data_IF_874686116204
#
_entry.id   IF_874686116204
#
_cell.length_a   1.000
_cell.length_b   1.000
_cell.length_c   1.000
_cell.angle_alpha   90.00
_cell.angle_beta   90.00
_cell.angle_gamma   90.00
#
_symmetry.space_group_name_H-M   'P 1'
#
loop_
_entity.id
_entity.type
_entity.pdbx_description
1 polymer ?
#
# COMPACT_ATOMS: atom_id res chain seq x y z
N UNK A 1 -12.96 2.23 13.33
CA UNK A 1 -12.83 3.24 12.67
C UNK A 1 -12.09 4.03 12.24
N UNK A 2 -11.17 4.80 11.94
CA UNK A 2 -10.01 5.53 12.01
C UNK A 2 -10.88 7.33 12.71
N UNK A 3 -9.96 7.20 13.32
CA UNK A 3 -10.36 9.28 13.71
C UNK A 3 -9.60 9.38 13.01
N UNK A 4 -9.60 10.97 12.91
CA UNK A 4 -8.63 12.01 12.20
C UNK A 4 -7.24 12.30 12.93
N UNK A 5 -6.29 12.22 12.07
CA UNK A 5 -5.38 12.54 12.70
C UNK A 5 -4.62 11.12 12.60
N UNK A 6 -4.86 10.04 12.53
CA UNK A 6 -4.49 8.55 12.78
C UNK A 6 -3.47 8.50 11.48
N UNK A 7 -4.64 8.90 10.25
CA UNK A 7 -3.74 8.77 9.17
C UNK A 7 -4.06 10.44 8.52
N UNK A 8 -3.29 11.06 8.67
CA UNK A 8 -3.48 12.14 8.00
C UNK A 8 -4.00 12.33 6.84
N UNK A 9 -3.05 11.14 5.80
CA UNK A 9 -2.87 11.69 4.02
C UNK A 9 -4.58 11.30 3.96
N UNK A 10 -5.00 10.46 4.69
CA UNK A 10 -6.45 10.04 4.43
C UNK A 10 -7.57 10.99 5.22
N UNK A 11 -7.06 12.13 5.88
CA UNK A 11 -8.15 13.31 6.60
C UNK A 11 -9.05 13.39 5.63
N UNK A 12 -8.01 14.33 4.18
CA UNK A 12 -9.12 14.89 3.06
C UNK A 12 -10.13 13.98 2.83
N UNK A 13 -10.42 12.52 2.71
CA UNK A 13 -11.21 12.02 2.51
C UNK A 13 -12.31 11.90 3.39
N UNK A 14 -12.38 12.19 4.59
CA UNK A 14 -13.22 11.83 5.30
C UNK A 14 -13.86 13.80 5.09
N UNK A 15 -13.19 14.27 4.95
CA UNK A 15 -13.63 16.00 5.22
C UNK A 15 -14.61 15.93 3.86
N UNK A 16 -14.48 15.14 2.24
CA UNK A 16 -15.05 15.03 1.23
C UNK A 16 -16.29 14.68 1.97
N UNK A 17 -16.18 13.12 2.50
CA UNK A 17 -17.25 12.26 2.65
C UNK A 17 -18.40 13.07 3.32
N UNK A 18 -17.97 13.81 4.38
CA UNK A 18 -19.04 14.73 5.15
C UNK A 18 -19.57 16.11 4.63
N UNK A 19 -18.85 16.58 3.49
CA UNK A 19 -19.04 17.11 2.74
C UNK A 19 -20.39 16.80 1.83
N UNK A 20 -20.23 15.71 1.15
CA UNK A 20 -21.01 15.01 0.21
C UNK A 20 -22.25 14.68 0.86
N UNK A 21 -22.18 13.97 2.07
CA UNK A 21 -23.52 13.64 3.34
C UNK A 21 -24.15 14.36 3.49
N UNK A 22 -23.85 16.11 3.87
CA UNK A 22 -24.05 17.25 3.64
C UNK A 22 -25.12 18.00 2.56
N UNK A 23 -25.14 17.07 1.13
CA UNK A 23 -25.54 17.22 0.16
C UNK A 23 -26.74 16.97 -0.34
N UNK A 24 -27.79 17.34 -0.96
CA UNK A 24 -28.66 16.82 -1.58
C UNK A 24 -29.25 16.16 -2.73
N UNK A 25 -28.21 16.88 -3.88
CA UNK A 25 -27.92 16.94 -5.12
C UNK A 25 -26.86 16.14 -6.05
N UNK A 26 -25.68 15.94 -5.05
CA UNK A 26 -24.71 15.20 -5.43
C UNK A 26 -24.71 13.80 -4.02
N UNK A 27 -24.40 13.03 -4.83
CA UNK A 27 -23.97 11.57 -3.91
C UNK A 27 -22.33 11.45 -3.92
N UNK A 28 -21.52 10.62 -3.17
CA UNK A 28 -20.50 9.97 -2.73
C UNK A 28 -20.48 9.13 -2.75
N UNK A 29 -19.42 8.33 -3.71
CA UNK A 29 -19.05 7.09 -3.48
C UNK A 29 -17.65 7.02 -2.98
N UNK A 30 -17.72 6.32 -1.91
CA UNK A 30 -15.99 6.23 -1.25
C UNK A 30 -15.80 4.55 -1.08
N UNK A 31 -14.93 4.37 -2.21
CA UNK A 31 -14.13 2.95 -1.95
C UNK A 31 -13.46 2.80 -1.65
N UNK A 32 -13.04 1.56 -0.42
CA UNK A 32 -11.93 1.29 0.72
C UNK A 32 -11.67 -0.02 0.27
N UNK A 33 -9.94 0.34 -0.27
CA UNK A 33 -9.63 -1.30 -1.18
C UNK A 33 -8.38 -1.98 -0.18
N UNK A 34 -8.20 -1.16 0.59
CA UNK A 34 -7.27 -1.57 1.74
C UNK A 34 -5.55 -0.97 1.08
N UNK A 35 -4.53 -2.35 0.96
CA UNK A 35 -3.16 -1.69 0.54
C UNK A 35 -3.18 -2.36 -0.86
N UNK A 36 -2.21 -1.03 -1.62
CA UNK A 36 -2.26 -1.79 -3.03
C UNK A 36 -0.98 -2.94 -3.18
N UNK A 37 -1.11 -4.14 -3.80
CA UNK A 37 0.01 -4.87 -3.80
C UNK A 37 1.16 -4.55 -4.95
N UNK A 38 0.56 -3.42 -5.74
CA UNK A 38 1.64 -3.04 -6.52
C UNK A 38 2.74 -2.35 -5.65
N UNK A 39 1.85 -1.47 -4.55
CA UNK A 39 2.72 -0.76 -3.55
C UNK A 39 2.72 -0.98 -2.72
N UNK A 40 2.62 -2.43 -2.23
CA UNK A 40 3.11 -3.04 -1.26
C UNK A 40 4.72 -3.62 -1.54
N UNK A 41 5.12 -3.77 -3.06
CA UNK A 41 6.20 -3.94 -3.13
C UNK A 41 7.43 -2.95 -3.39
N UNK A 42 6.90 -2.00 -3.14
CA UNK A 42 7.64 -0.45 -3.83
C UNK A 42 8.82 -0.78 -2.63
N UNK A 43 9.91 0.35 -3.12
CA UNK A 43 10.62 0.65 -2.17
C UNK A 43 10.35 1.84 -1.36
N UNK A 44 9.23 2.54 -1.37
CA UNK A 44 8.76 3.50 -0.73
C UNK A 44 8.09 2.78 0.34
N UNK A 45 7.22 1.60 0.31
CA UNK A 45 6.41 0.83 1.55
C UNK A 45 7.72 0.46 2.57
N UNK A 46 8.48 -0.04 2.22
CA UNK A 46 10.00 -0.22 2.88
C UNK A 46 9.01 -1.94 3.52
N UNK A 47 8.43 -2.53 3.10
CA UNK A 47 7.84 -4.15 3.40
C UNK A 47 9.12 -5.17 2.32
N UNK A 48 9.05 -4.72 1.38
CA UNK A 48 9.79 -5.65 0.62
C UNK A 48 10.97 -4.90 0.09
N UNK A 49 12.21 -5.76 0.04
CA UNK A 49 13.29 -5.79 -0.60
C UNK A 49 14.09 -6.46 -1.28
N UNK A 50 14.20 -6.04 -2.43
CA UNK A 50 14.79 -6.67 -3.19
C UNK A 50 15.99 -7.45 -3.32
N UNK A 51 16.43 -6.67 -3.55
CA UNK A 51 18.20 -7.18 -3.85
C UNK A 51 18.60 -8.17 -2.17
N UNK A 52 17.53 -8.49 -1.42
CA UNK A 52 18.18 -9.69 -0.16
C UNK A 52 16.54 -10.37 -0.19
N UNK A 53 15.93 -9.92 -0.89
CA UNK A 53 14.60 -10.74 -0.93
C UNK A 53 13.69 -10.93 0.64
N UNK A 54 14.11 -9.92 1.37
CA UNK A 54 14.04 -9.60 2.32
C UNK A 54 12.31 -8.73 3.09
N UNK A 55 11.29 -10.00 3.46
CA UNK A 55 10.15 -9.22 3.73
C UNK A 55 10.27 -8.72 5.10
N UNK A 56 9.79 -7.60 5.90
CA UNK A 56 9.91 -6.74 6.77
C UNK A 56 8.62 -6.38 7.21
N UNK A 57 8.16 -6.89 8.49
CA UNK A 57 7.03 -6.91 9.27
C UNK A 57 7.12 -5.79 10.61
N UNK A 58 6.03 -5.29 11.07
CA UNK A 58 5.94 -4.98 12.42
C UNK A 58 4.35 -5.80 12.77
N UNK A 59 4.61 -5.72 14.36
CA UNK A 59 3.55 -6.43 15.40
C UNK A 59 3.96 -8.56 14.92
N UNK A 60 2.56 -8.56 15.37
CA UNK A 60 2.90 -9.90 15.22
C UNK A 60 2.23 -11.22 13.66
N UNK A 61 3.04 -12.10 13.39
CA UNK A 61 3.16 -13.16 12.23
C UNK A 61 1.92 -13.30 11.90
N UNK A 62 0.71 -13.46 12.16
CA UNK A 62 -0.69 -13.31 12.05
C UNK A 62 -1.10 -11.88 12.04
N UNK A 63 -0.81 -11.27 11.97
CA UNK A 63 -1.15 -9.89 11.17
C UNK A 63 -1.64 -9.86 9.70
N UNK A 64 -3.01 -9.59 9.40
CA UNK A 64 -3.40 -9.58 8.05
C UNK A 64 -2.90 -8.28 7.49
N UNK A 65 -2.71 -8.58 6.24
CA UNK A 65 -2.65 -7.35 5.20
C UNK A 65 -3.79 -7.79 3.97
N UNK A 66 -4.61 -6.71 4.36
CA UNK A 66 -5.65 -6.73 3.39
C UNK A 66 -5.99 -5.92 1.92
N UNK A 67 -5.76 -5.87 0.86
CA UNK A 67 -5.74 -5.27 -0.12
C UNK A 67 -6.16 -5.69 -1.96
N UNK A 68 -5.86 -5.01 -2.82
CA UNK A 68 -6.12 -4.91 -4.08
C UNK A 68 -5.20 -4.28 -5.25
N UNK A 69 -5.30 -5.42 -5.90
CA UNK A 69 -4.33 -4.77 -6.92
C UNK A 69 -4.57 -3.55 -7.78
N UNK A 70 -3.64 -2.50 -8.32
CA UNK A 70 -4.51 -1.56 -9.41
C UNK A 70 -5.66 -1.98 -10.30
N UNK A 71 -5.28 -2.66 -10.92
CA UNK A 71 -6.07 -3.25 -11.86
C UNK A 71 -7.55 -3.70 -11.61
N UNK A 72 -7.49 -4.50 -10.08
CA UNK A 72 -8.86 -5.05 -10.08
C UNK A 72 -9.24 -3.61 -9.49
N UNK A 73 -8.45 -2.72 -8.71
CA UNK A 73 -9.47 -1.59 -8.10
C UNK A 73 -10.09 -0.52 -9.05
N UNK A 74 -9.00 -0.59 -10.32
CA UNK A 74 -9.62 0.16 -12.07
C UNK A 74 -11.12 -0.60 -12.38
N UNK A 75 -11.07 -1.55 -12.06
CA UNK A 75 -12.88 -2.16 -12.15
C UNK A 75 -13.35 -2.24 -11.57
N UNK A 76 -13.11 -2.33 -9.96
CA UNK A 76 -14.34 -1.71 -9.09
C UNK A 76 -14.06 -0.78 -8.88
N UNK A 77 -14.03 0.08 -9.60
CA UNK A 77 -14.16 1.95 -9.94
C UNK A 77 -15.33 1.63 -10.95
N UNK A 78 -14.69 1.39 -12.15
CA UNK A 78 -15.66 1.56 -13.17
C UNK A 78 -17.28 0.75 -12.74
N UNK A 79 -16.97 -0.52 -11.90
CA UNK A 79 -18.65 -1.09 -11.67
C UNK A 79 -19.08 0.00 -10.97
N UNK A 80 -19.04 0.47 -10.10
CA UNK A 80 -18.89 1.37 -8.86
C UNK A 80 -19.55 2.44 -9.45
N UNK A 81 -18.84 3.23 -10.38
CA UNK A 81 -19.38 4.36 -11.41
C UNK A 81 -20.97 3.86 -12.20
N UNK A 82 -20.86 3.03 -12.68
CA UNK A 82 -21.94 2.34 -13.68
C UNK A 82 -23.00 1.50 -12.89
N UNK A 83 -22.82 1.72 -11.43
CA UNK A 83 -23.80 1.37 -10.33
C UNK A 83 -24.32 2.46 -9.91
N UNK A 84 -25.86 3.46 -10.03
CA UNK A 84 -26.99 3.93 -9.63
C UNK A 84 -26.87 3.89 -8.33
N UNK A 85 -27.18 2.97 -8.12
CA UNK A 85 -27.20 2.37 -6.26
C UNK A 85 -25.97 2.82 -5.51
N UNK A 86 -24.95 2.62 -5.70
CA UNK A 86 -23.53 2.83 -5.49
C UNK A 86 -23.48 4.00 -4.76
N UNK A 87 -24.17 4.20 -3.71
CA UNK A 87 -23.88 5.59 -2.78
C UNK A 87 -22.98 5.30 -1.53
N UNK A 88 -22.16 5.84 -0.78
CA UNK A 88 -22.08 5.61 0.35
C UNK A 88 -20.16 4.94 0.38
N UNK A 89 -19.93 4.53 1.50
CA UNK A 89 -19.00 3.59 1.45
C UNK A 89 -19.32 2.27 0.53
N UNK A 90 -18.12 1.77 -0.47
CA UNK A 90 -17.47 0.74 -1.25
C UNK A 90 -16.67 -0.26 -0.51
N UNK A 91 -16.80 -1.37 0.46
CA UNK A 91 -15.84 -1.68 0.62
C UNK A 91 -15.37 -3.07 -0.17
N UNK A 92 -14.57 -2.84 -1.13
CA UNK A 92 -14.16 -4.18 -2.06
C UNK A 92 -12.52 -3.93 -2.25
N UNK A 93 -12.20 -5.04 -1.64
CA UNK A 93 -10.84 -6.11 -1.01
C UNK A 93 -9.93 -7.22 -1.89
N UNK A 94 -9.36 -7.12 -3.02
CA UNK A 94 -9.02 -8.03 -3.79
C UNK A 94 -8.32 -9.66 -2.87
N UNK A 95 -7.90 -9.20 -2.17
CA UNK A 95 -7.31 -10.53 -0.92
C UNK A 95 -6.47 -10.07 0.48
N UNK A 96 -6.44 -11.14 1.47
CA UNK A 96 -5.78 -10.64 2.68
C UNK A 96 -4.83 -11.90 2.61
N UNK A 97 -3.77 -11.70 3.23
CA UNK A 97 -2.81 -12.46 3.75
C UNK A 97 -2.05 -12.13 4.62
N UNK A 98 -1.13 -12.67 5.58
CA UNK A 98 -0.13 -12.21 6.21
C UNK A 98 1.32 -11.82 5.68
N UNK A 99 2.43 -11.31 6.31
CA UNK A 99 3.72 -11.26 5.57
C UNK A 99 4.35 -12.20 5.35
N UNK A 100 4.35 -13.61 6.74
CA UNK A 100 4.68 -14.85 6.28
C UNK A 100 3.86 -15.68 5.28
N UNK A 101 2.68 -15.26 5.40
CA UNK A 101 2.13 -15.89 3.90
C UNK A 101 2.57 -15.55 2.78
N UNK A 102 2.54 -14.01 2.73
CA UNK A 102 3.16 -13.49 1.12
C UNK A 102 4.94 -13.69 0.94
N UNK A 103 5.20 -14.13 1.52
CA UNK A 103 6.54 -14.72 1.75
C UNK A 103 6.41 -16.13 1.53
N UNK A 104 5.75 -17.20 2.09
CA UNK A 104 5.86 -18.37 0.95
C UNK A 104 5.20 -18.42 -0.34
N UNK A 105 3.94 -17.65 -0.33
CA UNK A 105 3.49 -17.54 -1.83
C UNK A 105 4.99 -17.16 -2.84
N UNK A 106 5.79 -15.89 -2.26
CA UNK A 106 7.13 -15.57 -2.98
C UNK A 106 7.78 -16.62 -3.35
N UNK A 107 8.10 -17.60 -2.27
CA UNK A 107 8.93 -18.68 -2.52
C UNK A 107 8.67 -19.40 -3.59
N UNK A 108 7.03 -20.14 -3.08
CA UNK A 108 6.58 -20.67 -4.65
C UNK A 108 6.90 -20.30 -5.91
N UNK A 109 6.31 -18.97 -5.96
CA UNK A 109 6.48 -18.56 -7.41
C UNK A 109 7.81 -18.19 -8.18
N UNK A 110 8.55 -17.76 -7.44
CA UNK A 110 9.91 -17.49 -8.14
C UNK A 110 10.43 -18.48 -7.35
N UNK A 111 10.48 -19.58 -6.96
CA UNK A 111 11.89 -20.46 -6.55
C UNK A 111 13.08 -20.22 -5.53
N UNK A 112 12.71 -18.74 -5.35
CA UNK A 112 13.80 -17.99 -4.43
C UNK A 112 13.58 -18.21 -2.87
N UNK A 113 13.98 -18.20 -1.86
CA UNK A 113 14.28 -18.84 -0.62
C UNK A 113 13.98 -17.21 0.03
N UNK A 114 12.95 -16.62 0.72
CA UNK A 114 12.97 -15.11 1.11
C UNK A 114 13.24 -15.02 2.60
N UNK A 115 13.37 -14.33 2.97
CA UNK A 115 13.39 -13.79 4.39
C UNK A 115 12.51 -13.04 5.08
N UNK A 116 11.56 -13.53 5.93
CA UNK A 116 10.58 -12.56 6.58
C UNK A 116 11.27 -11.88 8.19
N UNK A 117 11.34 -10.57 8.62
CA UNK A 117 12.01 -10.34 9.40
C UNK A 117 10.91 -9.61 10.22
N UNK A 118 10.34 -9.86 11.68
CA UNK A 118 10.03 -8.90 12.51
C UNK A 118 11.39 -7.80 12.98
N UNK A 119 10.56 -6.43 12.78
CA UNK A 119 10.89 -5.15 12.99
C UNK A 119 10.63 -4.62 14.68
N UNK A 120 9.70 -5.18 15.51
CA UNK A 120 9.21 -4.73 16.73
C UNK A 120 8.08 -4.93 16.42
N UNK A 121 6.99 -5.01 17.68
CA UNK A 121 5.71 -4.88 18.14
C UNK A 121 5.18 -3.64 17.33
N UNK A 122 3.67 -3.56 17.00
CA UNK A 122 2.90 -2.56 16.24
C UNK A 122 2.94 -1.53 17.45
N UNK A 123 3.49 -1.16 19.00
CA UNK A 123 3.44 0.12 19.20
C UNK A 123 4.97 0.58 19.13
N UNK A 124 6.12 -0.08 19.04
CA UNK A 124 7.61 -0.01 18.81
C UNK A 124 7.18 0.55 17.32
N UNK A 125 6.39 0.57 15.97
CA UNK A 125 6.16 1.15 14.82
C UNK A 125 5.38 2.55 15.43
N UNK A 126 4.17 2.58 15.90
CA UNK A 126 3.75 3.70 16.70
C UNK A 126 4.14 4.94 16.98
N UNK A 127 5.40 4.20 17.86
CA UNK A 127 6.42 4.97 18.88
C UNK A 127 7.22 5.53 17.92
N UNK A 128 7.65 4.96 16.74
CA UNK A 128 8.64 5.14 15.93
C UNK A 128 8.12 6.37 14.56
N UNK A 129 6.90 5.79 14.20
CA UNK A 129 6.38 6.86 13.16
C UNK A 129 6.11 8.37 13.90
N UNK A 130 5.43 8.03 15.26
CA UNK A 130 5.18 9.54 16.20
C UNK A 130 6.68 10.46 16.47
N UNK A 131 7.47 9.68 16.44
CA UNK A 131 8.83 10.37 17.08
C UNK A 131 9.34 11.21 15.61
N UNK A 132 9.05 10.42 14.40
CA UNK A 132 9.63 11.20 13.16
C UNK A 132 8.63 11.83 12.33
N UNK A 133 7.41 12.19 12.79
CA UNK A 133 6.58 12.59 12.75
C UNK A 133 6.80 14.58 13.55
N UNK A 134 6.78 13.62 15.10
CA UNK A 134 7.48 15.06 15.54
C UNK A 134 8.66 15.93 15.26
N UNK A 135 9.85 14.89 14.71
CA UNK A 135 10.73 15.69 14.43
C UNK A 135 10.84 16.16 12.83
N UNK A 136 10.32 15.77 11.81
CA UNK A 136 10.45 16.44 10.58
C UNK A 136 9.24 16.88 10.47
N UNK A 137 8.00 17.19 11.11
CA UNK A 137 6.62 17.71 10.92
C UNK A 137 6.18 18.29 9.07
N UNK A 138 7.46 18.66 8.51
CA UNK A 138 7.08 19.17 7.00
C UNK A 138 7.69 18.42 6.37
N UNK A 139 8.05 17.09 6.58
CA UNK A 139 8.59 16.04 5.72
C UNK A 139 8.00 14.85 5.99
N UNK A 140 6.71 14.78 5.16
CA UNK A 140 5.68 13.77 5.21
C UNK A 140 6.47 12.61 5.09
N UNK A 141 7.93 12.35 3.74
CA UNK A 141 7.92 11.24 3.26
C UNK A 141 8.89 10.53 4.27
N UNK A 142 9.51 11.08 5.68
CA UNK A 142 10.62 10.62 6.14
C UNK A 142 9.70 9.46 7.73
N UNK A 143 7.98 9.48 7.19
CA UNK A 143 7.69 9.18 8.00
C UNK A 143 6.06 8.05 7.48
N UNK A 144 5.95 8.73 6.36
CA UNK A 144 4.13 8.35 6.05
C UNK A 144 3.76 6.89 5.65
N UNK A 145 5.17 6.43 4.81
CA UNK A 145 5.27 5.06 4.84
C UNK A 145 4.67 4.09 6.39
N UNK A 146 5.24 4.23 7.13
CA UNK A 146 4.94 3.95 8.80
C UNK A 146 3.65 4.22 9.23
N UNK A 147 3.10 5.05 8.62
CA UNK A 147 1.36 5.01 9.28
C UNK A 147 0.65 4.24 8.75
N UNK A 148 1.21 4.31 7.00
CA UNK A 148 0.57 3.41 6.26
C UNK A 148 0.72 1.56 6.98
N UNK A 149 1.58 1.74 7.05
CA UNK A 149 2.02 0.42 7.75
C UNK A 149 1.62 -0.02 8.45
N UNK A 150 1.71 0.75 9.57
CA UNK A 150 0.51 0.88 11.00
C UNK A 150 -1.00 0.60 10.54
N UNK A 151 -1.38 1.39 9.90
CA UNK A 151 -2.66 1.15 9.79
C UNK A 151 -3.72 0.18 8.94
N UNK A 152 -2.51 -0.05 8.05
CA UNK A 152 -3.21 -0.95 7.04
C UNK A 152 -3.02 -2.69 8.01
N UNK A 153 -2.28 -2.73 8.68
CA UNK A 153 -2.06 -3.93 9.22
C UNK A 153 -3.43 -3.73 11.47
N UNK A 154 -3.78 -2.76 11.01
CA UNK A 154 -4.12 -2.39 12.70
C UNK A 154 -6.37 -2.94 11.66
N UNK A 155 -6.74 -3.93 12.59
CA UNK A 155 -7.50 -4.34 12.47
C UNK A 155 -9.00 -3.06 12.40
N UNK A 156 -8.85 -1.87 13.33
CA UNK A 156 -9.69 -0.72 12.93
C UNK A 156 -9.70 -0.39 11.35
N UNK A 157 -8.62 -0.87 10.84
CA UNK A 157 -9.02 -0.88 8.82
C UNK A 157 -9.53 -1.65 8.53
N UNK A 158 -9.36 -3.17 8.68
CA UNK A 158 -10.00 -4.11 7.87
C UNK A 158 -11.37 -3.70 7.52
N UNK A 159 -11.81 -4.54 6.22
CA UNK A 159 -12.40 -4.19 5.36
C UNK A 159 -13.28 -5.70 5.26
N UNK A 160 -12.38 -6.91 5.31
CA UNK A 160 -12.69 -8.32 4.88
C UNK A 160 -14.17 -8.51 5.58
N UNK A 161 -14.19 -8.75 6.72
CA UNK A 161 -15.70 -9.01 7.38
C UNK A 161 -16.53 -8.52 6.79
N UNK A 162 -16.75 -7.27 6.06
CA UNK A 162 -17.95 -6.36 5.88
C UNK A 162 -17.77 -6.01 4.05
N UNK A 163 -17.08 -6.93 3.48
CA UNK A 163 -16.68 -6.56 2.25
C UNK A 163 -17.88 -6.74 1.27
N UNK A 164 -17.77 -5.67 0.17
CA UNK A 164 -19.16 -5.40 -0.51
C UNK A 164 -19.03 -6.40 -2.03
N UNK A 165 -17.61 -6.91 -2.29
CA UNK A 165 -17.20 -7.45 -3.78
C UNK A 165 -18.25 -8.29 -4.02
N UNK A 166 -19.56 -9.25 -3.20
CA UNK A 166 -20.66 -10.04 -4.12
C UNK A 166 -21.24 -8.88 -4.81
N UNK A 167 -21.44 -7.31 -4.96
CA UNK A 167 -22.21 -6.76 -5.25
C UNK A 167 -21.49 -6.61 -6.92
N UNK A 168 -20.39 -7.01 -7.30
CA UNK A 168 -20.03 -6.95 -8.70
C UNK A 168 -18.97 -8.61 -8.94
N UNK A 169 -20.57 -9.35 -9.04
CA UNK A 169 -19.67 -11.41 -8.95
C UNK A 169 -19.03 -11.21 -10.32
N UNK A 170 -19.00 -10.30 -11.40
CA UNK A 170 -18.26 -10.47 -12.69
C UNK A 170 -17.25 -10.26 -12.50
N UNK A 171 -16.40 -9.45 -11.60
CA UNK A 171 -15.10 -8.68 -10.79
C UNK A 171 -14.39 -10.07 -10.34
N UNK A 172 -13.34 -10.96 -11.03
CA UNK A 172 -12.49 -11.91 -10.03
C UNK A 172 -11.40 -11.00 -9.34
N UNK A 173 -11.71 -11.19 -8.12
CA UNK A 173 -10.80 -10.82 -6.93
C UNK A 173 -8.91 -11.25 -7.52
N UNK A 174 -8.27 -10.52 -7.43
CA UNK A 174 -6.68 -11.16 -7.83
C UNK A 174 -6.46 -11.49 -6.75
N UNK A 175 -6.12 -12.27 -6.42
CA UNK A 175 -4.79 -13.09 -4.82
C UNK A 175 -3.63 -12.78 -5.27
N UNK A 176 -3.16 -12.36 -3.84
CA UNK A 176 -1.76 -11.91 -3.71
C UNK A 176 -0.67 -13.10 -4.79
N UNK A 177 -0.90 -14.25 -4.13
CA UNK A 177 -0.28 -15.15 -5.08
C UNK A 177 -0.46 -15.00 -6.54
N UNK A 178 -1.71 -15.00 -7.26
CA UNK A 178 -1.78 -14.42 -8.79
C UNK A 178 -1.25 -13.18 -9.10
N UNK A 179 -1.82 -12.06 -8.03
CA UNK A 179 -0.66 -11.04 -8.62
C UNK A 179 0.83 -11.31 -8.80
N UNK A 180 1.58 -11.77 -7.81
CA UNK A 180 2.96 -12.37 -7.75
C UNK A 180 2.96 -13.31 -9.20
N UNK A 181 2.30 -14.07 -9.79
CA UNK A 181 2.38 -15.02 -10.83
C UNK A 181 2.23 -13.83 -12.24
N UNK A 182 1.96 -12.90 -12.36
CA UNK A 182 1.72 -12.03 -13.52
C UNK A 182 2.94 -10.91 -13.44
N UNK A 183 3.69 -11.36 -12.78
CA UNK A 183 4.91 -10.14 -12.53
C UNK A 183 6.36 -10.87 -12.23
N UNK A 184 7.28 -10.76 -13.80
CA UNK A 184 8.21 -11.35 -13.09
C UNK A 184 8.92 -10.55 -12.15
N UNK A 185 10.13 -11.43 -11.61
CA UNK A 185 10.37 -10.92 -10.11
C UNK A 185 11.17 -9.57 -10.56
N UNK A 186 11.89 -9.56 -11.48
CA UNK A 186 12.97 -8.50 -11.40
C UNK A 186 11.74 -7.53 -11.59
N UNK A 187 10.79 -7.32 -11.98
CA UNK A 187 9.84 -6.04 -12.33
C UNK A 187 8.75 -5.87 -10.72
N UNK A 188 8.93 -7.15 -10.26
CA UNK A 188 8.40 -6.73 -8.91
C UNK A 188 8.42 -5.29 -7.95
N UNK A 189 9.83 -5.03 -7.84
CA UNK A 189 9.60 -4.00 -7.10
C UNK A 189 9.36 -2.27 -7.65
N UNK A 190 9.34 -2.82 -8.63
CA UNK A 190 9.06 -1.88 -9.97
C UNK A 190 7.60 -1.55 -10.81
N UNK A 191 7.05 -2.83 -10.10
CA UNK A 191 5.51 -2.85 -10.85
C UNK A 191 4.41 -1.84 -10.86
N UNK A 192 4.63 -0.82 -9.40
CA UNK A 192 4.10 -0.03 -9.32
C UNK A 192 3.66 1.40 -10.59
N UNK A 193 5.29 1.32 -11.15
CA UNK A 193 5.49 1.76 -12.37
C UNK A 193 4.85 1.86 -13.30
N UNK A 194 4.50 2.79 -14.12
CA UNK A 194 3.82 2.93 -15.72
C UNK A 194 4.94 2.47 -16.59
N UNK A 195 4.71 1.83 -17.24
CA UNK A 195 5.22 1.32 -18.81
C UNK A 195 6.91 2.59 -18.94
N UNK A 196 6.16 3.61 -19.07
CA UNK A 196 6.76 4.80 -19.65
C UNK A 196 7.60 5.43 -18.23
N UNK A 197 7.22 5.12 -17.11
CA UNK A 197 8.24 5.17 -16.07
C UNK A 197 9.12 4.09 -15.84
N UNK A 198 8.89 3.06 -15.95
CA UNK A 198 9.70 1.73 -16.48
C UNK A 198 10.97 2.10 -17.14
N UNK A 199 10.60 2.26 -18.64
CA UNK A 199 11.59 2.36 -19.26
C UNK A 199 12.53 3.63 -19.00
N UNK A 200 11.82 4.58 -18.68
CA UNK A 200 13.01 5.95 -18.18
C UNK A 200 13.88 5.48 -17.04
N UNK A 201 13.48 4.37 -15.95
CA UNK A 201 14.41 3.69 -15.01
C UNK A 201 15.26 2.83 -15.48
N UNK A 202 14.93 2.50 -16.61
CA UNK A 202 15.91 1.25 -17.32
C UNK A 202 17.13 1.58 -17.93
N UNK A 203 16.93 3.30 -18.03
CA UNK A 203 17.79 3.72 -19.02
C UNK A 203 18.53 4.89 -18.17
N UNK A 204 18.54 4.78 -16.54
CA UNK A 204 19.07 5.62 -15.61
C UNK A 204 20.15 4.99 -15.19
N UNK A 205 21.70 5.34 -15.10
CA UNK A 205 22.71 4.59 -14.60
C UNK A 205 22.38 4.60 -13.53
N UNK A 206 23.04 2.92 -13.32
CA UNK A 206 22.86 2.67 -11.72
C UNK A 206 24.66 3.73 -11.05
N UNK A 207 23.70 4.64 -10.13
CA UNK A 207 24.85 5.53 -9.31
C UNK A 207 25.30 4.86 -8.50
N UNK A 208 27.02 3.97 -8.37
CA UNK A 208 27.18 3.50 -7.37
C UNK A 208 27.94 4.85 -6.34
N UNK A 209 26.77 4.39 -5.21
CA UNK A 209 27.23 5.42 -3.88
C UNK A 209 28.64 4.60 -3.41
N UNK A 210 29.88 4.98 -3.99
CA UNK A 210 31.13 4.50 -3.73
C UNK A 210 31.91 6.39 -4.34
N UNK A 211 32.16 6.73 -3.02
CA UNK A 211 32.95 8.00 -2.86
C UNK A 211 32.97 8.73 -3.95
N UNK A 212 32.95 10.19 -3.70
CA UNK A 212 33.82 11.45 -3.25
C UNK A 212 32.88 12.49 -2.22
N UNK A 213 33.67 12.45 -1.31
CA UNK A 213 33.41 13.80 -0.64
C UNK A 213 34.10 14.83 -1.66
N UNK A 214 33.90 15.85 -1.71
CA UNK A 214 34.28 17.14 -2.21
C UNK A 214 33.04 18.50 -2.10
N UNK A 215 33.28 19.09 -1.03
CA UNK A 215 32.88 20.49 -1.23
C UNK A 215 33.24 21.15 -1.95
N UNK A 216 32.02 21.87 -2.53
CA UNK A 216 32.47 23.51 -2.93
C UNK A 216 30.73 23.96 -3.19
N UNK A 217 31.12 25.48 -3.24
CA UNK A 217 30.07 26.13 -2.63
C UNK A 217 29.07 26.94 -3.22
N UNK A 218 28.33 28.00 -2.74
CA UNK A 218 27.37 28.94 -3.28
C UNK A 218 27.93 29.75 -4.29
N UNK A 219 27.49 30.25 -5.40
CA UNK A 219 27.53 31.41 -5.69
C UNK A 219 25.76 32.11 -6.38
N UNK A 220 25.91 33.39 -5.69
CA UNK A 220 25.28 34.54 -6.12
C UNK A 220 24.22 34.20 -7.20
#
# INVERSE_FOLDING_TARGET
KLLYGDLFTKDPMKHVKAYLDSKNKVQGAHILNGIFFDTFFSGFFKMYFPGTHTFKYWGEPDEWLEGTSYANSAEYSTAVIMDESAVGIQRLVGDRATVPQIAEYYQEIYGVKPQAKRLGSKADLFKKMTALQRQYPDEPFKYMAMHYQHWTSNTQAYQWADRHNAKYPHIQPTTWKQFMQTIPLESLAVCYLTPLQRAANRKAPVRDCATTSKSRPFCS
#
